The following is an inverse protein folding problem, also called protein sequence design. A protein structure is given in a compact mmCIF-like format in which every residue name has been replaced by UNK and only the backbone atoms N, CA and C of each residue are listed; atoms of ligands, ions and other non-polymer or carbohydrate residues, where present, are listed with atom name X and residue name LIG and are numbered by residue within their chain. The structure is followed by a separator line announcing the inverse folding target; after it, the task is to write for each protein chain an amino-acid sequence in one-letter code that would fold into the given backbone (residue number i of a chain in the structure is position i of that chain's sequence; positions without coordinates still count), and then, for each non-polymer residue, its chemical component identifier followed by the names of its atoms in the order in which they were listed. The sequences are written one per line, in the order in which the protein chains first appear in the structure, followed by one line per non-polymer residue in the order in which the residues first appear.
data_IF_044198235266
#
_entry.id   IF_044198235266
#
_cell.length_a   1.000
_cell.length_b   1.000
_cell.length_c   1.000
_cell.angle_alpha   90.00
_cell.angle_beta   90.00
_cell.angle_gamma   90.00
#
_symmetry.space_group_name_H-M   'P 1'
#
loop_
_entity.id
_entity.type
_entity.pdbx_description
1 polymer ?
#
# COMPACT_ATOMS: atom_id res chain seq x y z
N UNK A 1 10.37 18.93 -12.34
CA UNK A 1 9.87 17.60 -11.88
C UNK A 1 10.15 16.75 -12.93
N UNK A 2 10.51 15.62 -12.70
CA UNK A 2 10.51 14.75 -13.96
C UNK A 2 8.87 13.77 -13.57
N UNK A 3 8.06 14.11 -14.93
CA UNK A 3 6.68 13.61 -14.85
C UNK A 3 6.54 12.06 -14.90
N UNK A 4 7.83 11.01 -15.25
CA UNK A 4 7.66 9.86 -15.35
C UNK A 4 8.62 9.16 -14.54
N UNK A 5 8.60 9.89 -12.90
CA UNK A 5 9.35 9.33 -12.21
C UNK A 5 8.14 9.37 -11.21
N UNK A 6 8.29 8.35 -10.15
CA UNK A 6 7.26 7.96 -9.44
C UNK A 6 8.11 7.82 -7.42
N UNK A 7 6.75 8.18 -6.36
CA UNK A 7 7.05 7.59 -5.33
C UNK A 7 5.99 6.80 -4.70
N UNK A 8 6.82 5.76 -4.09
CA UNK A 8 5.36 4.73 -3.72
C UNK A 8 5.71 4.64 -2.25
N UNK A 9 4.28 4.98 -1.95
CA UNK A 9 3.99 4.32 -0.65
C UNK A 9 3.98 3.49 -0.33
N UNK A 10 5.17 2.27 0.57
CA UNK A 10 5.33 1.11 0.67
C UNK A 10 5.48 0.68 2.08
N UNK A 11 4.76 -0.29 2.34
CA UNK A 11 5.09 -0.94 3.82
C UNK A 11 5.27 -2.14 3.50
N UNK A 12 4.96 -2.70 2.56
CA UNK A 12 5.72 -4.47 2.60
C UNK A 12 4.54 -5.56 3.06
N UNK A 13 3.06 -4.68 2.77
CA UNK A 13 2.32 -5.42 2.44
C UNK A 13 1.27 -5.58 1.45
N UNK A 14 0.72 -6.24 1.07
CA UNK A 14 -0.13 -7.26 -0.46
C UNK A 14 -0.62 -5.54 -1.05
N UNK A 15 -1.41 -5.09 -0.73
CA UNK A 15 -1.65 -3.86 -1.27
C UNK A 15 -0.56 -2.79 -2.02
N UNK A 16 0.25 -2.80 -1.01
CA UNK A 16 1.53 -1.71 -1.41
C UNK A 16 2.26 -2.44 -2.11
N UNK A 17 2.75 -3.43 -2.21
CA UNK A 17 3.44 -4.74 -3.02
C UNK A 17 3.03 -4.53 -4.56
N UNK A 18 1.42 -4.50 -4.75
CA UNK A 18 1.15 -4.56 -5.74
C UNK A 18 1.03 -3.19 -6.68
N UNK A 19 1.00 -1.78 -6.14
CA UNK A 19 0.96 -0.69 -6.33
C UNK A 19 2.60 -0.36 -6.51
N UNK A 20 3.53 -0.76 -6.22
CA UNK A 20 4.94 -0.74 -6.03
C UNK A 20 5.17 -1.75 -8.14
N UNK A 21 4.63 -2.88 -7.83
CA UNK A 21 4.80 -3.54 -9.11
C UNK A 21 3.82 -2.92 -10.47
N UNK A 22 2.49 -2.20 -10.01
CA UNK A 22 2.02 -1.57 -11.07
C UNK A 22 3.17 -0.10 -11.32
N UNK A 23 3.50 0.26 -10.47
CA UNK A 23 4.23 1.54 -10.92
C UNK A 23 5.73 1.29 -11.48
N UNK A 24 5.69 0.19 -11.09
CA UNK A 24 7.55 -0.29 -11.86
C UNK A 24 6.97 -0.84 -13.50
N UNK A 25 5.85 -1.27 -13.52
CA UNK A 25 5.24 -1.63 -15.23
C UNK A 25 4.96 -0.57 -16.04
N UNK A 26 5.12 0.75 -14.99
CA UNK A 26 4.09 1.89 -15.66
C UNK A 26 5.36 3.33 -15.79
N UNK A 27 6.34 2.92 -14.87
CA UNK A 27 7.32 3.94 -14.72
C UNK A 27 8.55 3.99 -15.03
N UNK A 28 9.68 4.85 -15.50
CA UNK A 28 10.98 4.45 -15.81
C UNK A 28 12.24 4.60 -14.63
N UNK A 29 11.70 5.15 -13.66
CA UNK A 29 12.13 5.18 -12.44
C UNK A 29 10.94 5.47 -11.41
N UNK A 30 11.27 4.22 -10.08
CA UNK A 30 10.39 4.76 -8.88
C UNK A 30 11.17 4.48 -7.83
N UNK A 31 11.14 5.34 -7.07
CA UNK A 31 11.90 5.15 -5.25
C UNK A 31 10.38 4.56 -4.02
N UNK A 32 10.65 4.35 -2.99
CA UNK A 32 9.60 3.77 -2.02
C UNK A 32 9.67 4.67 -0.86
N UNK A 33 8.58 4.84 -0.24
CA UNK A 33 8.67 5.53 1.21
C UNK A 33 7.92 4.57 1.87
N UNK A 34 8.38 4.29 2.92
CA UNK A 34 8.13 3.71 4.20
C UNK A 34 8.13 4.53 5.28
N UNK A 35 7.17 4.14 6.52
CA UNK A 35 7.30 4.67 7.77
C UNK A 35 6.84 3.77 8.90
N UNK A 36 7.96 3.93 10.04
CA UNK A 36 8.11 3.51 11.19
C UNK A 36 7.17 4.56 11.91
N UNK A 37 6.11 4.08 12.88
CA UNK A 37 5.25 4.91 13.48
C UNK A 37 4.52 3.91 14.62
N UNK A 38 5.50 2.85 15.23
CA UNK A 38 5.05 2.30 16.54
C UNK A 38 4.10 1.20 16.06
N UNK A 39 3.85 0.93 14.87
CA UNK A 39 2.63 -0.08 14.58
C UNK A 39 3.33 -1.71 15.68
N UNK A 40 2.22 -1.83 16.15
CA UNK A 40 2.15 -3.16 16.77
C UNK A 40 3.19 -4.39 15.96
N UNK A 41 3.53 -4.79 14.83
CA UNK A 41 4.42 -5.58 14.15
C UNK A 41 4.88 -4.85 13.47
N UNK A 42 6.48 -4.96 13.31
CA UNK A 42 7.14 -4.35 12.55
C UNK A 42 7.66 -5.15 11.03
N UNK A 43 7.31 -6.61 11.27
CA UNK A 43 7.24 -7.80 10.25
C UNK A 43 6.73 -6.65 9.03
N UNK A 44 6.02 -6.17 8.83
CA UNK A 44 5.30 -5.44 7.55
C UNK A 44 6.66 -4.84 6.63
N UNK A 45 7.39 -3.95 8.20
CA UNK A 45 8.80 -3.17 7.52
C UNK A 45 9.70 -4.22 6.90
N UNK A 46 9.99 -5.51 7.84
CA UNK A 46 10.99 -6.69 7.28
C UNK A 46 10.52 -6.99 6.34
N UNK A 47 9.51 -6.99 5.56
CA UNK A 47 9.01 -7.72 4.31
C UNK A 47 9.34 -6.88 2.99
N UNK A 48 9.67 -5.17 3.25
CA UNK A 48 10.36 -4.81 2.35
C UNK A 48 11.52 -4.93 1.79
N UNK A 49 12.99 -4.64 2.40
CA UNK A 49 13.87 -5.58 1.64
C UNK A 49 13.78 -6.67 0.37
N UNK A 50 13.13 -8.06 1.23
CA UNK A 50 13.11 -9.45 0.17
C UNK A 50 12.31 -8.63 -0.80
N UNK A 51 10.70 -8.31 -1.11
CA UNK A 51 10.19 -8.05 -1.45
C UNK A 51 10.79 -6.96 -2.87
N UNK A 52 11.62 -6.10 -2.34
CA UNK A 52 12.19 -4.86 -3.42
C UNK A 52 13.20 -5.75 -4.07
N UNK A 53 13.87 -6.59 -3.24
CA UNK A 53 15.09 -7.67 -3.60
C UNK A 53 14.43 -8.64 -5.36
N UNK A 54 13.34 -8.87 -5.17
CA UNK A 54 12.71 -9.92 -6.15
C UNK A 54 12.08 -8.71 -7.26
N UNK A 55 11.40 -7.46 -6.78
CA UNK A 55 11.00 -6.99 -7.77
C UNK A 55 11.58 -6.12 -8.63
N UNK A 56 13.23 -5.79 -8.25
CA UNK A 56 14.52 -5.07 -8.97
C UNK A 56 14.33 -6.79 -9.57
N UNK A 57 14.42 -7.86 -9.98
CA UNK A 57 14.82 -9.22 -10.92
C UNK A 57 13.89 -8.84 -12.18
N UNK A 58 12.73 -8.42 -12.03
CA UNK A 58 11.34 -8.49 -12.33
C UNK A 58 11.27 -7.11 -13.18
N UNK A 59 11.58 -5.96 -12.71
CA UNK A 59 11.91 -4.85 -13.43
C UNK A 59 13.25 -4.42 -13.58
N UNK A 60 13.95 -4.81 -13.75
CA UNK A 60 15.84 -4.57 -14.30
C UNK A 60 15.69 -3.04 -14.02
N UNK A 61 16.05 -1.83 -13.52
CA UNK A 61 17.16 -0.52 -13.10
C UNK A 61 15.63 0.16 -13.17
N UNK A 62 14.54 -0.31 -13.24
CA UNK A 62 13.61 1.03 -12.26
C UNK A 62 13.69 0.84 -11.48
N UNK A 63 13.94 0.21 -10.02
CA UNK A 63 13.65 0.62 -8.77
C UNK A 63 14.62 1.51 -8.14
N UNK A 64 14.42 2.60 -7.70
CA UNK A 64 15.17 3.45 -6.75
C UNK A 64 15.29 3.48 -5.55
N UNK A 65 15.96 4.49 -4.99
CA UNK A 65 16.35 4.38 -3.83
C UNK A 65 14.91 4.13 -2.92
N UNK A 66 15.42 3.96 -1.52
CA UNK A 66 13.94 3.37 -0.69
C UNK A 66 14.38 4.07 0.65
N UNK A 67 13.26 4.93 0.89
CA UNK A 67 13.32 5.87 2.13
C UNK A 67 12.22 5.36 3.54
N UNK A 68 12.41 5.68 4.67
CA UNK A 68 11.75 5.10 5.96
C UNK A 68 11.86 6.54 6.37
N UNK A 69 10.63 6.53 7.07
CA UNK A 69 10.23 7.97 7.98
C UNK A 69 9.85 7.68 9.02
N UNK A 70 10.38 8.05 10.59
CA UNK A 70 10.28 7.40 11.40
C UNK A 70 9.24 8.77 12.48
N UNK A 71 8.43 7.78 12.38
CA UNK A 71 6.98 8.85 13.07
C UNK A 71 6.97 8.49 14.54
N UNK A 72 7.49 7.77 15.13
CA UNK A 72 6.76 6.88 16.30
C UNK A 72 6.89 8.22 17.26
N UNK A 73 7.54 8.91 17.71
CA UNK A 73 7.24 9.86 18.54
C UNK A 73 6.51 10.63 17.98
N UNK A 74 5.71 11.19 17.11
CA UNK A 74 5.20 12.22 16.52
C UNK A 74 3.77 11.43 16.57
N UNK A 75 3.48 9.68 16.61
CA UNK A 75 1.92 9.59 16.73
C UNK A 75 1.83 8.90 18.35
N UNK A 76 2.63 8.31 18.89
CA UNK A 76 2.66 7.92 19.81
C UNK A 76 1.98 9.10 20.86
N UNK A 77 2.42 10.22 20.90
CA UNK A 77 1.66 11.71 20.90
C UNK A 77 0.35 12.12 21.05
N UNK A 78 0.34 11.52 20.05
CA UNK A 78 -1.37 11.57 19.59
C UNK A 78 -2.21 10.74 19.91
N UNK A 79 -1.87 9.61 20.38
CA UNK A 79 -2.67 8.82 21.39
C UNK A 79 -2.66 7.00 20.84
N UNK A 80 -3.09 6.15 21.52
CA UNK A 80 -2.80 4.86 21.27
C UNK A 80 -4.10 4.55 20.54
N UNK A 81 -4.09 3.52 19.49
CA UNK A 81 -4.86 2.80 19.31
C UNK A 81 -4.53 0.90 19.11
N UNK A 82 -5.07 0.50 18.52
CA UNK A 82 -5.02 -1.33 18.56
C UNK A 82 -4.21 -1.36 17.09
N UNK A 83 -3.59 -0.34 16.63
CA UNK A 83 -2.90 -0.48 15.56
C UNK A 83 -1.21 -0.29 16.46
N UNK A 84 -1.13 0.34 17.54
CA UNK A 84 -0.33 1.07 17.99
C UNK A 84 0.18 0.44 19.68
N UNK A 85 -0.95 -0.72 20.08
CA UNK A 85 -0.99 -0.74 21.46
C UNK A 85 -1.26 -2.04 21.51
N UNK A 86 -1.70 -2.95 22.76
CA UNK A 86 -2.11 -4.79 22.77
C UNK A 86 -3.25 -4.47 23.31
N UNK A 87 -4.06 -3.99 22.33
CA UNK A 87 -5.42 -3.38 22.78
C UNK A 87 -6.60 -4.55 21.80
N UNK A 88 -7.45 -5.00 21.80
CA UNK A 88 -8.26 -5.77 21.28
C UNK A 88 -9.17 -5.16 20.13
N UNK A 89 -8.94 -5.86 19.06
CA UNK A 89 -9.67 -4.89 17.69
C UNK A 89 -11.04 -5.11 17.66
N UNK A 90 -12.28 -3.93 17.46
CA UNK A 90 -13.30 -4.16 17.87
C UNK A 90 -13.48 -2.83 17.27
N UNK A 91 -15.18 -2.82 16.85
CA UNK A 91 -15.70 -1.72 16.03
C UNK A 91 -15.65 -0.35 17.16
N UNK A 92 -15.74 0.35 16.92
CA UNK A 92 -16.14 1.47 18.08
C UNK A 92 -17.54 2.12 17.85
N UNK A 93 -18.38 2.94 18.97
CA UNK A 93 -19.42 3.56 18.86
C UNK A 93 -19.91 4.39 17.96
N UNK A 94 -19.10 5.07 17.68
CA UNK A 94 -19.00 5.49 15.87
C UNK A 94 -19.26 4.97 14.90
N UNK A 95 -18.93 3.38 14.62
CA UNK A 95 -18.96 2.61 13.37
C UNK A 95 -17.54 2.42 12.88
N UNK A 96 -16.34 3.35 13.83
CA UNK A 96 -15.25 3.08 13.16
C UNK A 96 -14.56 2.08 13.58
N UNK A 97 -13.12 1.19 13.27
CA UNK A 97 -12.59 0.26 14.38
C UNK A 97 -11.64 1.21 14.68
N UNK A 98 -11.29 0.36 15.79
CA UNK A 98 -10.54 0.73 16.48
C UNK A 98 -9.01 0.81 16.40
N UNK A 99 -8.55 0.41 15.06
CA UNK A 99 -7.61 0.41 14.56
C UNK A 99 -7.43 1.42 14.06
N UNK A 100 -8.20 1.99 13.21
CA UNK A 100 -8.34 3.47 12.98
C UNK A 100 -7.25 4.67 13.30
N UNK A 101 -6.35 5.00 12.95
CA UNK A 101 -5.47 6.38 13.52
C UNK A 101 -5.52 7.26 13.01
N UNK A 102 -6.34 8.64 13.77
CA UNK A 102 -6.77 9.79 13.09
C UNK A 102 -6.10 10.43 11.87
N UNK A 103 -5.93 11.08 11.28
CA UNK A 103 -5.19 11.36 10.31
C UNK A 103 -3.55 10.69 9.48
N UNK A 104 -3.73 9.60 10.01
CA UNK A 104 -2.21 9.20 9.78
C UNK A 104 -1.92 9.18 8.41
N UNK A 105 -2.87 8.39 7.38
CA UNK A 105 -2.74 8.82 6.05
C UNK A 105 -2.49 10.31 5.10
N UNK A 106 -3.45 11.30 5.79
CA UNK A 106 -2.30 12.25 5.20
C UNK A 106 -1.46 12.84 6.11
N UNK A 107 -0.83 12.24 7.41
CA UNK A 107 0.20 12.27 7.81
C UNK A 107 1.33 12.07 6.80
N UNK A 108 1.24 10.57 6.20
CA UNK A 108 2.06 9.81 5.36
C UNK A 108 1.90 10.42 3.88
N UNK A 109 0.88 10.97 3.37
CA UNK A 109 0.84 12.09 2.04
C UNK A 109 1.58 13.39 2.23
N UNK A 110 1.85 13.84 3.31
CA UNK A 110 2.32 15.31 3.89
C UNK A 110 3.66 15.13 3.58
N UNK A 111 4.58 13.82 4.50
CA UNK A 111 5.85 13.67 4.31
C UNK A 111 6.07 12.97 2.97
N UNK A 112 5.31 12.07 1.98
CA UNK A 112 5.34 12.03 0.89
C UNK A 112 5.29 12.85 -0.02
N UNK A 113 4.61 14.04 0.55
CA UNK A 113 5.09 14.79 -1.07
C UNK A 113 5.90 16.08 -0.93
N UNK A 114 6.43 15.77 0.67
CA UNK A 114 7.55 16.70 0.99
C UNK A 114 9.09 16.07 0.45
N UNK A 115 8.91 14.73 0.66
CA UNK A 115 10.19 13.71 -0.11
C UNK A 115 10.68 14.09 -1.64
N UNK A 116 9.29 14.01 -2.22
CA UNK A 116 8.67 13.71 -3.72
C UNK A 116 8.88 15.53 -4.00
N UNK A 117 8.82 16.18 -3.28
CA UNK A 117 9.42 17.81 -3.83
C UNK A 117 11.07 17.48 -3.74
N UNK A 118 11.19 17.05 -3.11
CA UNK A 118 12.75 17.68 -2.40
C UNK A 118 13.82 16.73 -3.64
N UNK A 119 13.13 15.30 -3.88
CA UNK A 119 13.61 14.41 -4.50
C UNK A 119 12.97 15.13 -6.83
N UNK A 120 12.43 16.12 -6.31
CA UNK A 120 12.16 16.26 -8.13
C UNK A 120 10.72 15.40 -8.83
N UNK A 121 10.06 13.77 -8.18
CA UNK A 121 9.20 13.55 -8.12
C UNK A 121 7.62 13.88 -8.25
N UNK A 122 7.29 13.48 -9.21
CA UNK A 122 5.88 14.06 -9.78
C UNK A 122 4.47 12.81 -9.02
N UNK A 123 5.11 12.05 -9.05
CA UNK A 123 3.65 10.86 -9.16
C UNK A 123 3.85 10.26 -7.80
N UNK A 124 2.81 10.52 -7.07
CA UNK A 124 2.98 9.66 -5.50
C UNK A 124 2.01 8.73 -5.46
N UNK A 125 1.98 7.02 -5.14
CA UNK A 125 1.22 6.36 -5.81
C UNK A 125 0.67 5.46 -4.31
N UNK A 126 0.21 5.31 -3.75
CA UNK A 126 -0.76 4.59 -2.71
C UNK A 126 -1.89 3.36 -2.80
N UNK A 127 -1.62 2.43 -1.93
CA UNK A 127 -2.38 1.40 -2.00
C UNK A 127 -3.80 1.67 -1.34
N UNK A 128 -4.75 2.88 -0.88
CA UNK A 128 -5.78 3.22 -0.53
C UNK A 128 -6.96 2.86 -1.32
N UNK A 129 -8.14 2.23 -0.15
CA UNK A 129 -8.81 1.35 -1.41
C UNK A 129 -10.07 1.81 -0.52
N UNK A 130 -11.09 2.47 -1.19
CA UNK A 130 -12.26 2.63 -1.10
C UNK A 130 -13.61 1.45 -0.59
N UNK A 131 -13.42 0.35 -1.78
CA UNK A 131 -14.32 -0.57 -1.79
C UNK A 131 -13.74 -1.81 -0.87
N UNK A 132 -12.33 -1.81 0.23
CA UNK A 132 -12.18 -2.40 1.41
C UNK A 132 -12.78 -2.11 2.21
N UNK A 133 -13.66 -2.68 3.03
CA UNK A 133 -14.38 -2.96 4.34
C UNK A 133 -13.79 -2.53 5.93
N UNK A 134 -12.68 -1.49 5.34
CA UNK A 134 -12.10 -0.76 6.85
C UNK A 134 -12.56 0.43 7.09
N UNK A 135 -13.18 0.94 6.18
CA UNK A 135 -14.05 2.38 6.30
C UNK A 135 -13.43 3.54 6.62
N UNK A 136 -12.29 3.26 6.80
CA UNK A 136 -11.42 4.73 7.02
C UNK A 136 -11.23 5.58 6.25
N UNK A 137 -11.71 7.14 6.62
CA UNK A 137 -12.51 8.00 6.59
C UNK A 137 -11.09 8.97 5.23
N UNK A 138 -9.68 8.22 5.91
CA UNK A 138 -8.79 9.14 5.16
C UNK A 138 -7.80 7.95 4.37
N UNK A 139 -8.85 6.88 3.75
CA UNK A 139 -8.70 6.60 2.51
C UNK A 139 -9.35 6.61 1.56
N UNK A 140 -10.77 7.39 1.33
CA UNK A 140 -11.54 7.56 0.57
C UNK A 140 -11.32 8.45 -0.50
N UNK A 141 -11.59 8.05 -1.74
CA UNK A 141 -11.34 8.94 -3.05
C UNK A 141 -11.55 10.30 -2.85
N UNK A 142 -12.38 10.89 -2.05
CA UNK A 142 -12.44 12.46 -1.75
C UNK A 142 -11.47 12.93 -0.94
N UNK A 143 -11.30 12.08 0.29
CA UNK A 143 -10.05 12.61 1.07
C UNK A 143 -8.28 12.56 0.19
N UNK A 144 -8.46 12.12 -1.01
CA UNK A 144 -6.96 11.77 -1.33
C UNK A 144 -7.28 12.81 -2.47
N UNK A 145 -8.38 13.23 -3.31
CA UNK A 145 -8.18 14.52 -4.16
C UNK A 145 -7.84 15.49 -3.16
N UNK A 146 -8.88 15.66 -2.32
CA UNK A 146 -8.52 16.97 -1.08
C UNK A 146 -7.16 17.11 -1.01
N UNK A 147 -6.59 15.84 -0.38
CA UNK A 147 -5.14 15.97 -0.24
C UNK A 147 -4.25 16.64 -1.09
N UNK A 148 -5.00 15.78 -2.74
CA UNK A 148 -3.47 16.59 -3.85
C UNK A 148 -3.55 17.69 -4.09
N UNK A 149 -4.91 18.21 -4.30
CA UNK A 149 -5.15 19.96 -3.60
C UNK A 149 -4.37 20.57 -2.72
N UNK A 150 -4.32 20.15 -1.61
CA UNK A 150 -4.07 20.76 -0.45
C UNK A 150 -1.98 20.74 -0.75
N UNK A 151 -1.79 19.64 -1.16
CA UNK A 151 -0.43 19.46 -1.40
C UNK A 151 0.48 19.98 -2.43
N UNK A 152 -0.74 20.23 -3.66
CA UNK A 152 -0.31 21.46 -4.74
C UNK A 152 -0.19 22.63 -4.13
N UNK A 153 -1.23 22.82 -3.82
CA UNK A 153 -1.43 24.80 -3.27
C UNK A 153 0.06 24.84 -2.16
N UNK A 154 -0.08 24.21 -1.12
CA UNK A 154 0.74 24.11 0.11
C UNK A 154 2.68 24.34 -0.80
N UNK A 155 2.72 23.07 -1.32
CA UNK A 155 4.00 23.50 -1.88
C UNK A 155 4.42 24.02 -3.07
N UNK A 156 3.07 24.60 -3.83
CA UNK A 156 3.29 25.37 -5.12
C UNK A 156 3.74 24.01 -5.99
N UNK A 157 2.99 23.28 -6.23
CA UNK A 157 3.86 21.92 -7.39
C UNK A 157 2.33 21.67 -7.84
N UNK A 158 2.64 20.44 -8.85
CA UNK A 158 1.45 19.59 -9.61
C UNK A 158 1.62 18.07 -9.43
N UNK A 159 1.54 17.54 -8.06
CA UNK A 159 1.60 16.52 -7.83
C UNK A 159 0.29 15.72 -8.21
N UNK A 160 0.93 14.11 -8.67
CA UNK A 160 -0.47 13.63 -8.78
C UNK A 160 -0.47 12.35 -8.05
N UNK A 161 -1.60 12.16 -7.04
CA UNK A 161 -1.44 11.18 -6.23
C UNK A 161 -2.50 9.99 -7.03
N UNK A 162 -1.63 8.61 -7.20
CA UNK A 162 -2.16 7.45 -7.89
C UNK A 162 -2.70 6.74 -6.89
N UNK A 163 -4.07 6.12 -7.14
CA UNK A 163 -4.34 4.71 -6.11
C UNK A 163 -5.19 4.00 -7.10
N UNK A 164 -4.19 3.05 -7.70
CA UNK A 164 -4.72 1.77 -8.44
C UNK A 164 -5.64 1.06 -8.11
N UNK A 165 -5.51 0.79 -6.52
CA UNK A 165 -6.61 -0.07 -6.04
C UNK A 165 -7.99 0.16 -5.45
N UNK A 166 -7.91 2.04 -5.48
CA UNK A 166 -9.09 2.89 -5.22
C UNK A 166 -10.50 1.82 -5.21
N UNK A 167 -10.84 1.37 -6.42
CA UNK A 167 -12.19 1.00 -7.01
C UNK A 167 -11.99 -0.74 -7.08
N UNK A 168 -10.96 -1.35 -5.89
CA UNK A 168 -10.54 -2.86 -6.95
C UNK A 168 -10.80 -3.88 -5.13
N UNK A 169 -12.01 -4.40 -4.98
CA UNK A 169 -11.69 -5.72 -3.74
C UNK A 169 -10.63 -6.01 -3.89
N UNK A 170 -10.25 -6.98 -2.82
CA UNK A 170 -9.10 -7.90 -3.04
C UNK A 170 -9.68 -9.13 -3.98
N UNK A 171 -10.42 -9.65 -4.28
CA UNK A 171 -10.42 -10.66 -6.01
C UNK A 171 -9.84 -9.69 -6.67
N UNK A 172 -10.31 -8.57 -7.42
CA UNK A 172 -9.78 -7.82 -8.27
C UNK A 172 -7.97 -7.40 -8.24
N UNK A 173 -7.86 -7.20 -6.98
CA UNK A 173 -6.20 -6.57 -6.69
C UNK A 173 -5.38 -8.29 -6.98
N UNK A 174 -5.74 -9.22 -6.93
CA UNK A 174 -4.75 -10.91 -6.90
C UNK A 174 -5.28 -10.73 -8.44
N UNK A 175 -5.99 -10.33 -9.02
CA UNK A 175 -5.96 -10.35 -10.36
C UNK A 175 -5.02 -9.49 -11.02
N UNK A 176 -5.35 -7.98 -10.70
CA UNK A 176 -4.28 -7.03 -11.20
C UNK A 176 -2.72 -7.81 -11.13
N UNK A 177 -2.25 -8.32 -9.18
CA UNK A 177 -0.94 -8.68 -9.60
C UNK A 177 -0.78 -10.19 -10.50
N UNK A 178 -1.58 -10.90 -10.76
CA UNK A 178 -1.41 -11.93 -11.90
C UNK A 178 -0.99 -11.50 -13.28
N UNK A 179 -1.77 -10.16 -13.77
CA UNK A 179 -1.92 -9.45 -15.08
C UNK A 179 -0.64 -8.80 -15.23
N UNK A 180 -0.10 -7.81 -14.08
CA UNK A 180 1.12 -7.46 -14.12
C UNK A 180 2.44 -8.47 -14.21
N UNK A 181 2.91 -9.75 -13.37
CA UNK A 181 3.58 -10.16 -13.29
C UNK A 181 3.88 -11.92 -13.35
N UNK A 182 2.66 -12.12 -13.56
CA UNK A 182 2.05 -13.58 -13.42
C UNK A 182 2.03 -14.10 -12.24
N UNK A 183 2.03 -15.16 -12.43
CA UNK A 183 2.22 -16.56 -11.35
C UNK A 183 3.88 -16.35 -10.35
N UNK A 184 4.65 -15.59 -10.74
CA UNK A 184 5.93 -15.29 -10.06
C UNK A 184 5.40 -13.91 -9.21
N UNK A 185 4.79 -13.36 -9.65
CA UNK A 185 4.18 -11.96 -8.70
C UNK A 185 3.16 -12.33 -7.78
N UNK A 186 2.45 -13.49 -8.40
CA UNK A 186 1.56 -13.95 -6.96
C UNK A 186 2.67 -14.42 -6.06
N UNK A 187 3.33 -15.62 -6.44
CA UNK A 187 3.89 -16.09 -5.61
C UNK A 187 4.65 -14.86 -4.66
N UNK A 188 5.42 -14.05 -5.32
CA UNK A 188 6.27 -13.30 -4.45
C UNK A 188 5.34 -12.65 -3.32
N UNK A 189 4.04 -12.61 -3.31
CA UNK A 189 3.04 -11.74 -2.55
C UNK A 189 2.40 -12.48 -1.43
N UNK A 190 2.47 -13.76 -1.90
CA UNK A 190 1.84 -14.71 -1.29
C UNK A 190 2.96 -15.15 0.11
N UNK A 191 4.38 -14.98 -0.30
CA UNK A 191 5.73 -15.34 0.29
C UNK A 191 6.10 -14.76 0.80
N UNK A 192 6.52 -12.95 0.35
CA UNK A 192 7.34 -12.42 1.13
C UNK A 192 6.52 -11.44 1.83
N UNK A 193 5.27 -11.00 1.70
CA UNK A 193 4.82 -9.98 2.21
C UNK A 193 4.08 -10.19 3.25
N UNK A 194 3.33 -9.27 3.87
CA UNK A 194 2.46 -9.10 5.20
C UNK A 194 1.55 -8.44 5.37
N UNK A 195 0.18 -9.06 6.04
CA UNK A 195 -0.61 -8.13 6.24
C UNK A 195 -1.61 -8.50 7.10
N UNK A 196 -1.05 -9.25 8.67
CA UNK A 196 -1.96 -9.44 8.98
C UNK A 196 -1.73 -8.54 10.42
N UNK A 197 -2.87 -8.33 10.85
CA UNK A 197 -2.71 -7.18 12.08
C UNK A 197 -1.86 -7.79 13.27
N UNK A 198 -1.98 -9.13 14.05
CA UNK A 198 -1.31 -9.62 14.64
C UNK A 198 -0.15 -10.07 14.50
N UNK A 199 0.85 -9.63 13.49
CA UNK A 199 2.31 -9.65 12.69
C UNK A 199 2.53 -11.39 12.83
N UNK A 200 1.82 -11.90 12.55
CA UNK A 200 1.51 -13.46 12.94
C UNK A 200 2.28 -14.28 11.61
N UNK A 201 3.44 -15.08 11.51
CA UNK A 201 4.20 -15.20 10.45
C UNK A 201 4.41 -17.08 10.38
N UNK A 202 4.29 -17.64 11.50
CA UNK A 202 4.43 -18.80 11.93
C UNK A 202 3.21 -19.83 11.04
N UNK A 203 2.31 -19.14 10.33
CA UNK A 203 1.61 -20.06 9.49
C UNK A 203 1.70 -19.54 8.45
N UNK A 204 1.63 -20.32 7.29
CA UNK A 204 1.36 -20.05 5.83
C UNK A 204 0.02 -20.66 5.59
N UNK A 205 -0.50 -20.20 4.87
CA UNK A 205 -1.85 -20.61 4.27
C UNK A 205 -1.77 -20.70 2.69
N UNK A 206 -2.57 -20.83 2.17
CA UNK A 206 -2.63 -20.89 0.12
C UNK A 206 -2.49 -19.12 -0.26
N UNK A 207 -3.11 -18.25 0.45
CA UNK A 207 -3.01 -17.03 0.22
C UNK A 207 -1.72 -16.41 0.87
N UNK A 208 -1.00 -16.84 1.49
CA UNK A 208 0.15 -16.08 2.65
C UNK A 208 0.72 -15.92 4.03
N UNK A 209 1.16 -15.46 4.69
CA UNK A 209 1.03 -15.88 5.90
C UNK A 209 0.33 -14.54 6.61
N UNK A 210 -0.25 -15.76 8.07
CA UNK A 210 -1.01 -14.54 8.93
C UNK A 210 -1.83 -15.37 9.91
N UNK A 211 -2.70 -14.71 10.84
CA UNK A 211 -3.01 -15.61 11.85
C UNK A 211 -4.56 -16.34 11.23
N UNK A 212 -4.74 -15.85 9.94
CA UNK A 212 -6.36 -16.83 9.68
C UNK A 212 -7.63 -16.15 10.01
N UNK A 213 -7.21 -15.10 11.75
CA UNK A 213 -8.90 -14.74 12.15
C UNK A 213 -8.76 -13.51 12.45
N UNK A 214 -7.51 -12.62 12.03
CA UNK A 214 -8.04 -11.31 12.24
C UNK A 214 -8.60 -10.44 10.82
N UNK A 215 -9.38 -9.16 10.42
CA UNK A 215 -9.87 -8.85 9.47
C UNK A 215 -9.01 -9.11 8.30
N UNK A 216 -7.99 -8.27 8.27
CA UNK A 216 -7.72 -8.38 7.18
C UNK A 216 -6.64 -9.47 6.93
N UNK A 217 -6.42 -10.75 7.30
CA UNK A 217 -6.29 -12.21 7.44
C UNK A 217 -7.65 -12.64 6.52
N UNK A 218 -8.93 -12.31 7.05
CA UNK A 218 -9.99 -12.78 6.52
C UNK A 218 -10.07 -11.98 4.72
N UNK A 219 -9.61 -10.76 5.15
CA UNK A 219 -9.96 -10.08 4.01
C UNK A 219 -9.08 -10.44 2.35
N UNK A 220 -7.84 -11.00 3.25
CA UNK A 220 -7.27 -11.27 2.11
C UNK A 220 -7.29 -12.55 1.64
N UNK A 221 -8.06 -13.86 2.41
CA UNK A 221 -8.09 -15.19 2.25
C UNK A 221 -9.20 -15.21 1.37
N UNK A 222 -10.51 -14.36 1.99
CA UNK A 222 -12.01 -14.40 0.83
C UNK A 222 -11.65 -13.69 -0.52
N UNK A 223 -10.64 -12.74 -0.64
CA UNK A 223 -10.11 -12.24 -1.84
C UNK A 223 -9.19 -13.00 -3.02
N UNK A 224 -8.44 -13.91 -2.43
CA UNK A 224 -7.72 -14.68 -2.90
C UNK A 224 -8.77 -15.96 -3.25
N UNK A 225 -9.82 -17.10 -2.24
CA UNK A 225 -10.50 -18.10 -2.87
C UNK A 225 -11.53 -17.46 -4.25
N UNK A 226 -12.13 -15.72 -3.83
CA UNK A 226 -13.03 -15.46 -4.90
C UNK A 226 -12.54 -15.51 -6.16
N UNK A 227 -11.28 -15.19 -6.33
CA UNK A 227 -10.18 -14.82 -7.40
C UNK A 227 -9.32 -15.91 -8.13
N UNK A 228 -9.75 -17.52 -7.02
CA UNK A 228 -9.07 -18.98 -7.69
C UNK A 228 -10.43 -19.42 -8.48
N UNK A 229 -11.43 -19.00 -7.90
CA UNK A 229 -13.15 -19.02 -8.67
C UNK A 229 -13.44 -18.46 -10.14
N UNK A 230 -12.26 -17.71 -9.86
CA UNK A 230 -12.30 -16.96 -11.49
C UNK A 230 -13.00 -15.30 -11.52
N UNK A 231 -13.29 -14.93 -9.82
CA UNK A 231 -13.69 -13.44 -9.97
C UNK A 231 -12.55 -12.41 -9.88
N UNK A 232 -12.96 -10.90 -10.28
CA UNK A 232 -12.04 -10.06 -10.64
C UNK A 232 -11.33 -9.97 -11.71
N UNK A 233 -11.57 -10.61 -12.78
CA UNK A 233 -10.97 -10.92 -13.84
C UNK A 233 -11.55 -9.46 -15.09
N UNK A 234 -12.72 -9.32 -14.79
CA UNK A 234 -12.98 -8.46 -15.56
C UNK A 234 -12.86 -6.91 -16.26
N UNK A 235 -12.11 -6.95 -15.63
CA UNK A 235 -11.69 -5.02 -15.29
C UNK A 235 -10.75 -4.72 -15.55
N UNK A 236 -9.10 -6.10 -15.78
CA UNK A 236 -8.17 -5.52 -15.31
C UNK A 236 -7.62 -4.83 -16.67
N UNK A 237 -7.59 -3.92 -16.80
CA UNK A 237 -6.80 -2.22 -17.38
C UNK A 237 -5.65 -2.61 -16.90
N UNK A 238 -4.28 -3.16 -17.58
CA UNK A 238 -2.67 -3.06 -17.36
C UNK A 238 -2.66 -1.86 -18.45
N UNK A 239 -2.14 -0.89 -17.79
CA UNK A 239 -1.65 -0.28 -19.01
C UNK A 239 -0.28 -0.32 -19.55
N UNK A 240 -0.44 -0.20 -20.99
CA UNK A 240 0.66 -0.35 -21.48
C UNK A 240 1.94 0.01 -21.19
N UNK A 241 2.75 -0.87 -20.91
CA UNK A 241 4.21 -0.89 -21.36
C UNK A 241 5.00 0.61 -21.72
N UNK A 242 5.06 1.68 -21.22
CA UNK A 242 6.44 2.66 -21.61
C UNK A 242 5.18 3.18 -23.02
N UNK A 243 4.70 3.41 -23.25
CA UNK A 243 4.23 4.84 -24.54
C UNK A 243 4.59 5.94 -23.93
N UNK A 244 5.97 6.45 -23.88
CA UNK A 244 6.12 7.96 -23.82
C UNK A 244 5.41 8.57 -24.60
N UNK A 245 4.34 9.60 -24.16
CA UNK A 245 3.69 10.88 -24.92
C UNK A 245 4.60 11.66 -24.23
#
# INVERSE_FOLDING_TARGET
MNEDHALVLFSGGQDSTTCLAWALARYPHVETIGFAYGQRHAVELECRAPVRGALTALWPGRLGPDHVIDLVGTLAGLGATALTSDTTIAMTAEGLPNTFVPGRNLLFFTCAGALAYRRGLRRIVAGMCETDYSGYPDCRDDTIKAMQLALNLGMQRRFVLETPLMWRDKAATWALVEALGGSALVELIRTETHSCYLGNRSHRHDWGYGCGTCPACELRASGWQRWRAGAGSASIEVPPAGESA
#
